data_IF_363120179691
#
_entry.id   IF_363120179691
#
_cell.length_a   1.000
_cell.length_b   1.000
_cell.length_c   1.000
_cell.angle_alpha   90.00
_cell.angle_beta   90.00
_cell.angle_gamma   90.00
#
_symmetry.space_group_name_H-M   'P 1'
#
loop_
_entity.id
_entity.type
_entity.pdbx_description
1 polymer ?
#
# COMPACT_ATOMS: atom_id res chain seq x y z
N UNK A 1 -8.50 -13.48 -8.34
CA UNK A 1 -9.77 -13.15 -8.26
C UNK A 1 -10.00 -11.80 -8.20
N UNK A 2 -10.15 -10.97 -9.40
CA UNK A 2 -10.91 -9.43 -8.71
C UNK A 2 -12.24 -9.86 -7.40
N UNK A 3 -12.90 -8.63 -6.60
CA UNK A 3 -13.56 -8.63 -6.12
C UNK A 3 -14.85 -7.22 -6.38
N UNK A 4 -16.06 -6.90 -6.72
CA UNK A 4 -16.57 -6.22 -6.61
C UNK A 4 -16.28 -5.29 -4.98
N UNK A 5 -16.72 -3.67 -5.67
CA UNK A 5 -16.73 -3.03 -3.71
C UNK A 5 -17.58 -2.05 -4.59
N UNK A 6 -18.15 -1.24 -3.53
CA UNK A 6 -18.89 -0.25 -3.77
C UNK A 6 -18.11 1.24 -3.00
N UNK A 7 -17.51 2.68 -3.86
CA UNK A 7 -16.87 3.50 -3.77
C UNK A 7 -17.86 4.56 -3.41
N UNK A 8 -18.23 5.28 -2.45
CA UNK A 8 -18.89 6.61 -2.73
C UNK A 8 -17.34 7.85 -3.10
N UNK A 9 -17.53 8.92 -3.97
CA UNK A 9 -16.95 9.28 -4.61
C UNK A 9 -17.45 10.63 -4.91
N UNK A 10 -16.80 11.84 -4.80
CA UNK A 10 -17.13 13.20 -5.10
C UNK A 10 -16.97 13.29 -6.64
N UNK A 11 -18.47 14.11 -7.15
CA UNK A 11 -19.14 13.78 -8.82
C UNK A 11 -18.05 14.73 -9.43
N UNK A 12 -17.41 15.55 -9.39
CA UNK A 12 -16.13 15.95 -9.89
C UNK A 12 -14.95 15.05 -10.14
N UNK A 13 -14.35 14.70 -9.05
CA UNK A 13 -13.76 13.73 -9.25
C UNK A 13 -13.73 12.97 -9.86
N UNK A 14 -15.20 11.74 -10.04
CA UNK A 14 -15.57 10.81 -10.73
C UNK A 14 -15.83 11.32 -12.59
N UNK A 15 -15.80 12.63 -12.60
CA UNK A 15 -16.00 13.03 -14.07
C UNK A 15 -14.52 13.20 -14.37
N UNK A 16 -13.76 13.78 -13.83
CA UNK A 16 -12.60 13.70 -14.10
C UNK A 16 -11.93 12.15 -14.39
N UNK A 17 -12.33 11.58 -13.73
CA UNK A 17 -12.02 10.01 -13.60
C UNK A 17 -12.51 9.45 -15.07
N UNK A 18 -13.79 9.64 -15.29
CA UNK A 18 -14.17 9.60 -16.70
C UNK A 18 -13.49 9.96 -17.91
N UNK A 19 -13.06 11.11 -18.15
CA UNK A 19 -12.42 12.02 -18.73
C UNK A 19 -11.02 11.29 -19.40
N UNK A 20 -10.58 10.92 -17.96
CA UNK A 20 -9.03 10.12 -18.13
C UNK A 20 -9.35 8.65 -19.22
N UNK A 21 -9.88 7.84 -18.13
CA UNK A 21 -10.73 6.57 -18.71
C UNK A 21 -10.67 6.07 -20.26
N UNK A 22 -11.92 7.38 -20.57
CA UNK A 22 -12.12 7.64 -22.32
C UNK A 22 -10.94 8.06 -23.20
N UNK A 23 -10.10 8.93 -22.58
CA UNK A 23 -8.73 9.68 -23.30
C UNK A 23 -8.06 8.42 -23.31
N UNK A 24 -7.80 7.43 -22.22
CA UNK A 24 -6.19 6.74 -22.04
C UNK A 24 -7.22 5.13 -22.88
N UNK A 25 -8.19 5.01 -23.30
CA UNK A 25 -9.16 3.81 -23.50
C UNK A 25 -8.79 2.82 -22.67
N UNK A 26 -9.37 3.47 -21.60
CA UNK A 26 -8.93 2.30 -20.04
C UNK A 26 -10.36 2.14 -19.44
N UNK A 27 -10.87 1.43 -18.64
CA UNK A 27 -11.33 1.22 -17.45
C UNK A 27 -11.53 2.06 -16.50
N UNK A 28 -12.24 2.76 -16.10
CA UNK A 28 -12.48 3.40 -14.44
C UNK A 28 -11.41 2.32 -13.46
N UNK A 29 -11.78 1.08 -12.92
CA UNK A 29 -11.07 0.19 -12.81
C UNK A 29 -9.97 -0.16 -12.43
N UNK A 30 -8.99 0.30 -14.23
CA UNK A 30 -7.45 0.11 -14.35
C UNK A 30 -7.23 1.19 -13.46
N UNK A 31 -7.84 2.74 -13.89
CA UNK A 31 -7.43 3.30 -13.06
C UNK A 31 -7.69 3.84 -12.03
N UNK A 32 -8.53 3.56 -11.15
CA UNK A 32 -8.09 3.55 -9.47
C UNK A 32 -7.31 1.92 -8.91
N UNK A 33 -7.45 0.76 -9.71
CA UNK A 33 -6.35 0.21 -9.33
C UNK A 33 -4.77 0.79 -9.09
N UNK A 34 -4.58 1.77 -10.24
CA UNK A 34 -3.50 1.90 -10.42
C UNK A 34 -3.35 3.00 -9.63
N UNK A 35 -3.96 4.13 -9.28
CA UNK A 35 -4.32 4.67 -8.28
C UNK A 35 -4.04 4.50 -6.66
N UNK A 36 -4.40 3.78 -6.24
CA UNK A 36 -4.37 2.69 -5.44
C UNK A 36 -3.54 2.16 -4.79
N UNK A 37 -2.55 1.72 -5.72
CA UNK A 37 -1.63 0.60 -5.88
C UNK A 37 -0.34 2.19 -5.59
N UNK A 38 -0.64 2.84 -6.45
CA UNK A 38 0.44 3.62 -6.50
C UNK A 38 0.65 4.94 -4.62
N UNK A 39 -0.77 4.98 -4.41
CA UNK A 39 -0.91 5.43 -3.22
C UNK A 39 -0.12 4.54 -1.69
N UNK A 40 -0.16 3.62 -2.28
CA UNK A 40 0.31 2.49 -1.41
C UNK A 40 1.92 2.28 -0.99
N UNK A 41 2.47 2.82 -1.81
CA UNK A 41 4.34 3.41 -2.39
C UNK A 41 4.40 4.07 -1.11
N UNK A 42 3.57 5.35 -0.71
CA UNK A 42 3.71 6.39 -0.26
C UNK A 42 3.30 6.19 0.89
N UNK A 43 2.33 5.69 1.25
CA UNK A 43 1.67 4.91 2.83
C UNK A 43 2.77 3.86 3.37
N UNK A 44 3.49 3.14 2.54
CA UNK A 44 4.40 2.01 2.74
C UNK A 44 5.77 2.42 3.60
N UNK A 45 6.17 4.00 2.87
CA UNK A 45 7.00 4.73 3.52
C UNK A 45 6.62 5.35 4.89
N UNK A 46 5.54 5.83 4.44
CA UNK A 46 4.82 6.10 6.02
C UNK A 46 4.74 5.26 7.76
N UNK A 47 4.52 3.93 6.93
CA UNK A 47 4.43 2.78 8.10
C UNK A 47 5.81 2.53 8.02
N UNK A 48 6.72 2.78 7.21
CA UNK A 48 8.34 1.91 7.38
C UNK A 48 9.31 3.28 8.49
N UNK A 49 8.48 4.55 8.72
CA UNK A 49 9.00 5.41 9.31
C UNK A 49 8.64 5.35 10.95
N UNK A 50 6.97 5.18 11.01
CA UNK A 50 6.24 4.56 12.05
C UNK A 50 7.42 3.53 13.08
N UNK A 51 7.61 2.29 11.97
CA UNK A 51 8.37 1.42 12.86
C UNK A 51 9.56 1.59 13.08
N UNK A 52 10.18 2.28 12.29
CA UNK A 52 11.54 3.04 12.76
C UNK A 52 11.85 3.47 14.08
N UNK A 53 10.77 4.27 14.00
CA UNK A 53 10.08 5.24 15.37
C UNK A 53 10.20 4.35 16.59
N UNK A 54 8.95 3.15 16.32
CA UNK A 54 8.90 2.64 17.39
C UNK A 54 10.27 1.34 18.26
N UNK A 55 10.88 1.01 16.95
CA UNK A 55 12.44 0.30 17.04
C UNK A 55 13.26 1.19 17.85
N UNK A 56 13.25 2.58 17.61
CA UNK A 56 14.42 3.63 18.31
C UNK A 56 13.99 3.61 19.96
N UNK A 57 12.19 3.74 20.20
CA UNK A 57 11.76 4.09 21.42
C UNK A 57 11.87 2.67 21.90
N UNK A 58 12.39 1.45 22.03
CA UNK A 58 12.57 0.37 22.53
C UNK A 58 11.03 -0.34 22.50
N UNK A 59 10.43 -0.08 21.54
CA UNK A 59 8.66 -0.44 21.51
C UNK A 59 8.51 -1.91 20.83
N UNK A 60 9.83 -2.32 20.25
CA UNK A 60 9.84 -3.86 19.41
C UNK A 60 10.82 -4.72 20.15
N UNK A 61 10.79 -6.06 19.95
CA UNK A 61 12.23 -6.94 20.08
C UNK A 61 12.71 -6.82 18.76
N UNK A 62 14.34 -6.88 19.14
CA UNK A 62 14.88 -6.79 17.94
C UNK A 62 15.92 -8.18 18.25
N UNK A 63 16.08 -8.61 17.02
CA UNK A 63 16.88 -10.49 17.58
C UNK A 63 17.97 -9.99 16.30
N UNK A 64 18.87 -10.45 16.54
CA UNK A 64 20.27 -10.74 15.78
C UNK A 64 20.15 -11.67 14.73
N UNK A 65 20.76 -11.71 13.68
CA UNK A 65 20.70 -12.73 12.98
C UNK A 65 21.23 -13.82 13.34
N UNK A 66 21.81 -14.48 14.82
CA UNK A 66 22.25 -15.69 15.10
C UNK A 66 20.97 -16.27 15.60
N UNK A 67 19.90 -15.38 16.37
CA UNK A 67 18.88 -15.54 16.98
C UNK A 67 18.03 -16.22 15.86
N UNK A 68 17.62 -15.29 15.08
CA UNK A 68 16.70 -15.74 13.53
C UNK A 68 17.47 -16.94 13.37
N UNK A 69 18.31 -17.29 12.99
CA UNK A 69 18.84 -18.47 12.37
C UNK A 69 18.53 -20.11 13.52
N UNK A 70 18.86 -19.92 14.46
CA UNK A 70 18.61 -20.79 15.83
C UNK A 70 17.14 -20.69 15.69
N UNK A 71 16.33 -19.64 15.31
CA UNK A 71 14.93 -19.61 15.74
C UNK A 71 14.28 -20.48 14.40
N UNK A 72 15.00 -20.64 13.13
CA UNK A 72 14.42 -21.41 11.90
C UNK A 72 15.46 -22.50 11.60
N UNK A 73 16.05 -23.05 12.54
CA UNK A 73 16.31 -24.25 12.49
C UNK A 73 17.62 -24.44 11.39
N UNK A 74 18.33 -23.14 10.94
CA UNK A 74 19.59 -23.25 9.92
C UNK A 74 20.46 -23.51 10.70
N UNK A 75 20.95 -23.18 11.95
CA UNK A 75 22.02 -23.37 12.60
C UNK A 75 21.82 -24.07 14.52
#
# INVERSE_FOLDING_TARGET
MKKAINIRMDEALLSELDNYAKELERSRTYLIEKAVSTYFDTLDEMISDKRIDEVKAGKTELYSLDEVAQQLGIK
#
